data_IF_409467604220
#
_entry.id   IF_409467604220
#
_cell.length_a   1.000
_cell.length_b   1.000
_cell.length_c   1.000
_cell.angle_alpha   90.00
_cell.angle_beta   90.00
_cell.angle_gamma   90.00
#
_symmetry.space_group_name_H-M   'P 1'
#
loop_
_entity.id
_entity.type
_entity.pdbx_description
1 polymer ?
#
# COMPACT_ATOMS: atom_id res chain seq x y z
N UNK A 1 25.54 38.51 9.10
CA UNK A 1 26.07 37.17 9.77
C UNK A 1 24.30 36.77 8.61
N UNK A 2 24.31 35.42 8.22
CA UNK A 2 23.45 35.26 7.20
C UNK A 2 22.92 33.75 8.00
N UNK A 3 22.07 33.61 8.37
CA UNK A 3 21.07 32.70 9.01
C UNK A 3 21.41 31.38 7.79
N UNK A 4 22.01 30.25 9.04
CA UNK A 4 22.09 29.14 8.00
C UNK A 4 20.71 28.59 7.94
N UNK A 5 20.12 28.43 6.73
CA UNK A 5 19.20 27.09 6.45
C UNK A 5 19.21 26.08 7.02
N UNK A 6 18.56 25.93 8.27
CA UNK A 6 18.64 24.67 8.49
C UNK A 6 17.65 23.71 7.62
N UNK A 7 18.53 22.83 6.92
CA UNK A 7 17.70 21.52 5.99
C UNK A 7 16.87 20.87 7.00
N UNK A 8 15.57 20.78 7.04
CA UNK A 8 14.51 19.85 7.88
C UNK A 8 14.74 18.47 6.95
N UNK A 9 15.00 17.85 8.09
CA UNK A 9 15.50 16.42 7.80
C UNK A 9 14.89 15.80 6.59
N UNK A 10 14.98 14.92 5.62
CA UNK A 10 14.13 14.65 4.82
C UNK A 10 13.63 13.17 5.20
N UNK A 11 11.94 13.27 5.38
CA UNK A 11 11.28 12.36 6.30
C UNK A 11 10.82 10.77 5.37
N UNK A 12 10.58 10.13 5.78
CA UNK A 12 9.67 9.21 5.13
C UNK A 12 8.56 9.51 4.03
N UNK A 13 8.13 10.23 4.57
CA UNK A 13 7.01 10.96 3.53
C UNK A 13 7.20 12.51 2.64
N UNK A 14 8.85 12.57 2.69
CA UNK A 14 9.28 13.44 2.09
C UNK A 14 9.80 12.61 0.48
N UNK A 15 10.27 11.65 1.38
CA UNK A 15 10.78 10.81 0.21
C UNK A 15 9.28 9.72 -0.60
N UNK A 16 8.08 9.33 0.11
CA UNK A 16 7.27 8.75 -0.41
C UNK A 16 6.68 10.10 -1.40
N UNK A 17 6.57 11.02 -1.17
CA UNK A 17 6.52 12.41 -2.28
C UNK A 17 7.48 11.94 -3.09
N UNK A 18 9.04 11.98 -3.07
CA UNK A 18 10.01 12.52 -4.31
C UNK A 18 9.72 11.00 -5.29
N UNK A 19 9.70 9.86 -4.97
CA UNK A 19 9.89 8.48 -5.17
C UNK A 19 8.33 7.99 -5.98
N UNK A 20 7.34 8.56 -5.25
CA UNK A 20 5.89 8.85 -5.80
C UNK A 20 5.85 9.92 -6.95
N UNK A 21 6.49 10.98 -7.01
CA UNK A 21 7.01 12.31 -8.24
C UNK A 21 7.81 11.84 -8.68
N UNK A 22 8.70 10.41 -9.01
CA UNK A 22 9.37 10.31 -10.51
C UNK A 22 8.34 8.88 -11.00
N UNK A 23 7.16 8.57 -10.08
CA UNK A 23 6.27 7.46 -10.83
C UNK A 23 5.08 8.72 -11.02
N UNK A 24 4.01 9.36 -10.51
CA UNK A 24 3.04 10.02 -10.91
C UNK A 24 2.74 11.82 -10.05
N UNK A 25 3.01 11.87 -9.36
CA UNK A 25 2.74 12.95 -8.38
C UNK A 25 3.60 14.42 -8.24
N UNK A 26 4.39 14.59 -9.07
CA UNK A 26 5.49 16.23 -9.06
C UNK A 26 4.47 17.66 -9.71
N UNK A 27 3.19 17.29 -10.01
CA UNK A 27 2.22 18.44 -11.21
C UNK A 27 1.58 19.15 -10.41
N UNK A 28 1.02 18.70 -8.95
CA UNK A 28 -0.23 19.19 -8.56
C UNK A 28 0.00 20.28 -7.07
N UNK A 29 1.30 20.05 -6.74
CA UNK A 29 1.39 20.96 -5.72
C UNK A 29 2.26 22.35 -5.83
N UNK A 30 3.04 22.20 -6.63
CA UNK A 30 3.84 23.31 -7.34
C UNK A 30 3.43 24.15 -8.06
N UNK A 31 2.13 24.39 -8.37
CA UNK A 31 1.47 25.25 -9.44
C UNK A 31 0.10 25.88 -9.09
N UNK A 32 -0.31 25.07 -8.24
CA UNK A 32 -1.54 25.75 -7.81
C UNK A 32 -1.59 27.03 -6.47
N UNK A 33 -1.25 27.82 -6.67
CA UNK A 33 -1.38 29.26 -5.69
C UNK A 33 -2.92 29.32 -4.99
N UNK A 34 -2.15 29.01 -4.18
CA UNK A 34 -3.24 28.67 -2.63
C UNK A 34 -4.24 30.09 -2.95
N UNK A 35 -5.26 29.50 -3.59
CA UNK A 35 -6.42 30.07 -3.60
C UNK A 35 -7.65 30.46 -2.91
N UNK A 36 -7.70 31.63 -1.86
CA UNK A 36 -8.65 31.39 -1.09
C UNK A 36 -9.92 31.22 -1.50
N UNK A 37 -10.40 30.20 -1.48
CA UNK A 37 -12.04 30.25 -2.06
C UNK A 37 -12.59 29.73 -3.17
N UNK A 38 -12.13 29.20 -4.50
CA UNK A 38 -12.45 28.64 -5.40
C UNK A 38 -13.24 27.18 -4.91
N UNK A 39 -14.12 27.40 -4.78
CA UNK A 39 -15.20 25.98 -4.17
C UNK A 39 -14.81 24.72 -4.87
N UNK A 40 -14.14 23.80 -3.58
CA UNK A 40 -13.35 22.49 -4.12
C UNK A 40 -14.79 21.92 -4.32
N UNK A 41 -14.64 20.56 -4.80
CA UNK A 41 -15.80 19.56 -4.66
C UNK A 41 -16.05 19.28 -3.02
N UNK A 42 -17.41 19.25 -2.88
CA UNK A 42 -17.58 19.15 -1.34
C UNK A 42 -16.90 17.86 -1.15
N UNK A 43 -16.78 17.43 0.40
CA UNK A 43 -16.06 15.76 0.89
C UNK A 43 -17.12 15.05 -0.38
N UNK A 44 -16.11 14.28 -0.48
CA UNK A 44 -16.67 12.89 -0.77
C UNK A 44 -17.17 12.04 -0.46
N UNK A 45 -17.42 11.69 0.82
CA UNK A 45 -18.22 11.33 1.52
C UNK A 45 -19.90 11.91 1.95
N UNK A 46 -20.63 11.17 1.89
CA UNK A 46 -21.94 11.83 2.23
C UNK A 46 -22.51 12.40 4.02
N UNK A 47 -22.73 12.94 4.49
CA UNK A 47 -22.98 12.88 5.57
C UNK A 47 -24.07 12.17 6.41
N UNK A 48 -23.43 11.61 7.55
CA UNK A 48 -24.21 10.60 8.17
C UNK A 48 -25.46 10.63 8.08
N UNK A 49 -26.44 9.48 8.05
CA UNK A 49 -27.54 9.41 8.15
C UNK A 49 -28.19 9.67 9.61
N UNK A 50 -28.58 10.83 9.76
CA UNK A 50 -29.47 11.30 11.16
C UNK A 50 -30.26 10.42 11.87
N UNK A 51 -31.59 9.71 10.66
CA UNK A 51 -32.51 9.60 11.31
C UNK A 51 -32.65 8.27 11.16
N UNK A 52 -31.38 7.51 10.48
CA UNK A 52 -31.71 5.44 10.59
C UNK A 52 -30.96 5.00 11.92
N UNK A 53 -31.81 4.36 12.44
CA UNK A 53 -31.94 3.54 13.50
C UNK A 53 -30.98 2.25 13.19
N UNK A 54 -29.58 2.12 13.20
CA UNK A 54 -28.15 1.37 13.22
C UNK A 54 -28.50 0.33 13.73
N UNK A 55 -29.31 0.50 14.74
CA UNK A 55 -29.16 -1.02 15.72
C UNK A 55 -30.57 -1.96 15.46
N UNK A 56 -30.96 -1.28 13.84
CA UNK A 56 -32.29 -2.62 13.06
C UNK A 56 -32.03 -2.98 11.72
N UNK A 57 -31.75 -3.95 11.77
CA UNK A 57 -30.94 -4.82 11.01
C UNK A 57 -32.81 -4.75 9.32
N UNK A 58 -33.76 -4.36 10.08
CA UNK A 58 -34.70 -4.30 8.91
C UNK A 58 -34.75 -2.79 8.05
N UNK A 59 -34.46 -1.93 9.45
CA UNK A 59 -34.22 -0.58 8.59
C UNK A 59 -32.65 -0.32 7.48
N UNK A 60 -31.98 -0.81 8.62
CA UNK A 60 -30.45 -0.60 7.61
C UNK A 60 -30.84 -1.85 6.43
N UNK A 61 -31.56 -2.73 6.39
CA UNK A 61 -31.85 -3.79 5.22
C UNK A 61 -32.74 -2.95 4.05
N UNK A 62 -33.30 -1.75 4.39
CA UNK A 62 -34.02 -1.15 3.18
C UNK A 62 -33.44 0.47 3.26
N UNK A 63 -32.85 0.55 3.75
CA UNK A 63 -31.76 1.50 3.60
C UNK A 63 -30.73 1.32 1.99
N UNK A 64 -29.80 -0.23 2.73
CA UNK A 64 -29.20 -0.63 1.98
C UNK A 64 -30.47 -1.34 0.18
N UNK A 65 -31.01 -1.09 0.24
CA UNK A 65 -31.89 -1.23 -1.26
C UNK A 65 -32.39 -0.23 -1.70
N UNK A 66 -33.00 0.97 -0.90
CA UNK A 66 -32.95 2.08 -1.62
C UNK A 66 -31.51 2.89 -2.12
N UNK A 67 -30.47 2.55 -1.61
CA UNK A 67 -29.13 2.81 -1.87
C UNK A 67 -28.53 1.77 -3.58
N UNK A 68 -29.44 0.67 -3.80
CA UNK A 68 -29.10 0.00 -4.70
C UNK A 68 -28.28 -1.35 -4.18
N UNK A 69 -28.11 -1.70 -3.18
CA UNK A 69 -27.89 -2.70 -2.36
C UNK A 69 -26.44 -3.18 -2.90
N UNK A 70 -25.66 -1.63 -3.10
CA UNK A 70 -24.04 -2.05 -4.18
C UNK A 70 -23.52 -1.59 -3.18
N UNK A 71 -21.84 -1.85 -3.23
CA UNK A 71 -20.86 -0.98 -2.62
C UNK A 71 -19.38 -1.50 -3.65
N UNK A 72 -18.84 -0.62 -4.03
CA UNK A 72 -17.93 -0.44 -4.40
C UNK A 72 -16.38 -0.16 -4.17
N UNK A 73 -15.59 -1.31 -3.99
CA UNK A 73 -14.08 -1.27 -3.08
C UNK A 73 -13.09 -0.84 -4.43
N UNK A 74 -12.32 -0.05 -4.28
CA UNK A 74 -11.15 -0.07 -5.04
C UNK A 74 -9.92 -0.85 -4.31
N UNK A 75 -9.33 -2.28 -4.39
CA UNK A 75 -8.60 -2.84 -3.60
C UNK A 75 -7.47 -3.28 -5.11
N UNK A 76 -6.23 -4.25 -4.56
CA UNK A 76 -5.57 -5.11 -5.40
C UNK A 76 -5.64 -6.38 -5.39
N UNK A 77 -6.46 -6.42 -4.37
CA UNK A 77 -6.48 -8.04 -3.87
C UNK A 77 -6.51 -8.28 -2.50
N UNK A 78 -7.46 -9.64 -1.92
CA UNK A 78 -7.11 -10.66 -0.88
C UNK A 78 -5.71 -11.73 -1.22
N UNK A 79 -4.73 -11.13 -0.82
CA UNK A 79 -3.54 -12.61 -1.29
C UNK A 79 -4.48 -13.62 -0.52
N UNK A 80 -5.12 -15.01 -1.30
CA UNK A 80 -5.55 -15.89 -0.59
C UNK A 80 -6.89 -15.80 -0.11
N UNK A 81 -7.91 -14.60 -0.58
CA UNK A 81 -9.29 -14.74 -0.99
C UNK A 81 -9.55 -14.03 -2.62
N UNK A 82 -9.36 -14.99 -3.44
CA UNK A 82 -9.98 -14.69 -4.91
C UNK A 82 -11.31 -14.14 -4.88
N UNK A 83 -11.75 -12.73 -5.38
CA UNK A 83 -12.70 -12.88 -6.39
C UNK A 83 -13.94 -13.69 -5.74
N UNK A 84 -14.06 -15.22 -6.16
CA UNK A 84 -14.78 -16.18 -6.34
C UNK A 84 -15.34 -16.28 -4.96
N UNK A 85 -14.55 -16.05 -3.65
CA UNK A 85 -14.88 -16.59 -2.53
C UNK A 85 -15.90 -15.35 -1.76
N UNK A 86 -14.79 -14.12 -1.84
CA UNK A 86 -14.88 -13.03 -1.36
C UNK A 86 -16.41 -12.83 -1.50
N UNK A 87 -16.99 -12.35 -2.78
CA UNK A 87 -17.72 -12.01 -3.08
C UNK A 87 -19.10 -12.23 -2.89
N UNK A 88 -18.88 -13.42 -3.06
CA UNK A 88 -20.55 -13.92 -2.97
C UNK A 88 -20.21 -14.33 -0.86
N UNK A 89 -19.56 -15.01 -0.45
CA UNK A 89 -19.49 -14.45 1.16
C UNK A 89 -20.02 -13.13 1.97
N UNK A 90 -19.75 -12.13 1.12
CA UNK A 90 -20.21 -10.57 1.72
C UNK A 90 -21.60 -10.69 1.06
N UNK A 91 -21.77 -11.10 0.19
CA UNK A 91 -23.33 -11.01 -0.19
C UNK A 91 -23.96 -12.29 0.85
N UNK A 92 -23.54 -13.20 0.87
CA UNK A 92 -24.57 -13.88 2.03
C UNK A 92 -24.08 -13.50 3.38
N UNK A 93 -23.08 -12.68 3.69
CA UNK A 93 -23.09 -12.42 5.34
C UNK A 93 -24.21 -11.13 5.22
N UNK A 94 -23.85 -10.08 4.93
CA UNK A 94 -25.26 -9.14 4.11
C UNK A 94 -26.61 -9.76 4.08
N UNK A 95 -27.11 -10.67 3.38
CA UNK A 95 -28.20 -11.07 3.60
C UNK A 95 -28.61 -11.67 4.75
N UNK A 96 -27.56 -12.41 5.27
CA UNK A 96 -27.77 -12.90 7.02
C UNK A 96 -28.34 -12.22 8.21
N UNK A 97 -27.23 -11.23 7.91
CA UNK A 97 -27.43 -9.81 8.61
C UNK A 97 -28.53 -8.87 8.66
N UNK A 98 -28.45 -8.48 7.53
CA UNK A 98 -29.79 -7.50 6.68
C UNK A 98 -31.17 -8.01 6.51
N UNK A 99 -31.02 -8.87 5.90
CA UNK A 99 -32.02 -9.59 5.02
C UNK A 99 -31.90 -8.91 3.33
N UNK A 100 -30.66 -8.39 3.58
CA UNK A 100 -30.15 -8.13 1.91
C UNK A 100 -28.75 -8.28 1.46
N UNK A 101 -28.94 -9.24 0.28
CA UNK A 101 -27.76 -8.91 -0.40
C UNK A 101 -26.95 -8.05 -1.08
N UNK A 102 -26.03 -7.52 -0.57
CA UNK A 102 -25.01 -6.56 -0.94
C UNK A 102 -24.16 -7.28 -2.08
N UNK A 103 -24.19 -6.36 -2.97
CA UNK A 103 -23.21 -6.53 -4.72
C UNK A 103 -21.81 -5.96 -4.16
N UNK A 104 -20.58 -6.68 -3.98
CA UNK A 104 -19.55 -5.76 -3.97
C UNK A 104 -19.11 -5.97 -5.69
N UNK A 105 -18.81 -4.72 -6.10
CA UNK A 105 -17.99 -4.57 -7.37
C UNK A 105 -16.18 -4.04 -6.41
N UNK A 106 -15.41 -5.06 -6.87
CA UNK A 106 -14.37 -4.85 -6.96
C UNK A 106 -14.02 -4.10 -8.02
N UNK A 107 -12.91 -3.38 -8.15
CA UNK A 107 -12.54 -2.20 -8.96
C UNK A 107 -10.95 -1.88 -8.56
N UNK A 108 -9.63 -2.49 -9.41
CA UNK A 108 -8.17 -2.71 -9.26
C UNK A 108 -7.59 -2.16 -9.96
N UNK A 109 -7.03 -1.44 -9.87
CA UNK A 109 -5.80 0.14 -9.87
C UNK A 109 -6.73 0.88 -10.59
N UNK A 110 -7.69 1.66 -9.96
CA UNK A 110 -8.45 2.90 -10.40
C UNK A 110 -8.08 3.79 -9.87
N UNK A 111 -7.77 3.65 -8.38
CA UNK A 111 -7.58 4.80 -7.15
C UNK A 111 -6.02 5.77 -7.36
N UNK A 112 -5.39 5.10 -7.96
CA UNK A 112 -3.72 5.83 -8.48
C UNK A 112 -3.92 6.84 -9.38
N UNK A 113 -4.61 6.42 -10.54
CA UNK A 113 -5.11 7.26 -10.94
C UNK A 113 -5.83 8.91 -11.06
N UNK A 114 -6.81 8.01 -10.20
CA UNK A 114 -7.87 8.79 -9.31
C UNK A 114 -7.37 10.17 -8.50
N UNK A 115 -6.48 9.83 -7.56
CA UNK A 115 -5.61 10.73 -6.99
C UNK A 115 -5.03 11.83 -7.77
N UNK A 116 -4.61 11.70 -8.96
CA UNK A 116 -4.52 12.75 -9.91
C UNK A 116 -5.26 13.52 -10.24
N UNK A 117 -6.13 12.54 -11.38
CA UNK A 117 -6.88 13.09 -12.37
C UNK A 117 -8.48 13.89 -11.81
N UNK A 118 -8.66 13.24 -11.03
CA UNK A 118 -10.12 14.00 -10.31
C UNK A 118 -10.39 14.92 -9.57
N UNK A 119 -8.88 15.33 -9.02
CA UNK A 119 -8.91 16.67 -7.89
C UNK A 119 -8.97 18.22 -9.22
N UNK A 120 -7.91 17.57 -10.24
CA UNK A 120 -7.54 18.40 -11.46
C UNK A 120 -8.87 18.41 -12.72
N UNK A 121 -10.36 17.76 -12.66
CA UNK A 121 -11.36 17.70 -12.72
C UNK A 121 -12.01 18.12 -12.03
N UNK A 122 -11.85 18.96 -10.71
CA UNK A 122 -12.40 19.60 -9.96
C UNK A 122 -14.00 18.41 -9.00
N UNK A 123 -13.38 16.88 -9.34
CA UNK A 123 -14.16 15.83 -8.96
C UNK A 123 -13.70 15.38 -7.72
N UNK A 124 -14.09 13.69 -7.49
CA UNK A 124 -13.63 12.64 -6.37
C UNK A 124 -13.83 11.64 -6.42
N UNK A 125 -13.48 11.14 -5.84
CA UNK A 125 -13.42 9.37 -6.34
C UNK A 125 -15.23 8.88 -6.02
N UNK A 126 -15.97 9.88 -4.99
CA UNK A 126 -17.46 9.63 -5.69
C UNK A 126 -18.15 9.20 -7.09
N UNK A 127 -17.30 10.45 -8.03
CA UNK A 127 -18.07 10.87 -9.01
C UNK A 127 -17.22 9.68 -9.92
N UNK A 128 -15.87 8.82 -9.83
CA UNK A 128 -16.09 7.17 -10.41
C UNK A 128 -16.87 5.90 -9.51
N UNK A 129 -17.47 6.22 -8.66
CA UNK A 129 -18.77 5.65 -8.12
C UNK A 129 -17.59 4.48 -6.89
N UNK A 130 -16.93 4.78 -6.20
CA UNK A 130 -16.00 4.47 -5.14
C UNK A 130 -16.59 4.55 -3.72
N UNK A 131 -16.70 3.95 -3.12
CA UNK A 131 -17.17 3.97 -1.66
C UNK A 131 -15.66 3.73 -0.72
N UNK A 132 -15.01 2.89 -0.96
CA UNK A 132 -14.60 2.08 -0.06
C UNK A 132 -13.17 2.00 -0.55
N UNK A 133 -11.71 2.43 -0.28
CA UNK A 133 -10.89 2.40 -0.58
C UNK A 133 -9.85 1.92 0.43
N UNK A 134 -9.33 0.14 -0.35
CA UNK A 134 -8.13 -0.24 0.35
C UNK A 134 -6.80 0.27 -0.80
N UNK A 135 -6.02 0.48 0.10
CA UNK A 135 -4.97 1.20 -0.42
C UNK A 135 -3.54 1.27 0.66
N UNK A 136 -2.65 1.49 0.39
CA UNK A 136 -1.39 1.75 1.35
C UNK A 136 -1.17 2.46 1.66
N UNK A 137 -0.69 2.90 3.10
CA UNK A 137 -0.22 3.99 4.27
C UNK A 137 0.14 5.14 2.90
N UNK A 138 0.88 5.28 2.11
CA UNK A 138 1.08 6.41 1.65
C UNK A 138 0.54 7.20 0.86
N UNK A 139 -1.15 6.63 0.16
CA UNK A 139 -2.34 7.36 -0.01
C UNK A 139 -2.98 7.94 0.75
N UNK A 140 -3.24 7.74 2.39
CA UNK A 140 -3.88 8.32 3.09
C UNK A 140 -3.82 9.59 3.34
N UNK A 141 -2.35 10.16 3.44
CA UNK A 141 -2.36 11.51 3.39
C UNK A 141 -2.60 12.75 2.29
N UNK A 142 -2.64 11.58 1.19
CA UNK A 142 -2.93 12.42 0.20
C UNK A 142 -4.28 12.66 -0.21
N UNK A 143 -5.01 11.13 0.18
CA UNK A 143 -6.62 11.20 0.33
C UNK A 143 -7.42 12.40 1.41
N UNK A 144 -6.41 12.37 2.36
CA UNK A 144 -6.81 12.90 3.68
C UNK A 144 -6.78 14.98 3.15
N UNK A 145 -5.78 14.88 2.36
CA UNK A 145 -5.52 16.60 2.09
C UNK A 145 -6.80 16.91 1.02
N UNK A 146 -6.95 15.99 0.21
CA UNK A 146 -8.72 16.21 -0.86
C UNK A 146 -9.86 15.84 -0.22
N UNK A 147 -9.62 15.52 0.96
CA UNK A 147 -10.75 15.75 1.75
C UNK A 147 -12.12 14.37 1.23
N UNK A 148 -11.43 13.44 1.05
CA UNK A 148 -11.86 11.95 0.13
C UNK A 148 -12.42 11.33 1.03
N UNK A 149 -12.05 11.38 2.75
CA UNK A 149 -12.32 10.77 3.69
C UNK A 149 -13.19 11.04 4.38
N UNK A 150 -14.28 9.97 5.21
CA UNK A 150 -15.08 10.57 6.49
C UNK A 150 -14.43 9.53 7.90
N UNK A 151 -14.41 9.97 8.62
CA UNK A 151 -14.35 9.23 9.74
C UNK A 151 -15.53 8.28 9.76
N UNK A 152 -14.61 7.17 10.16
CA UNK A 152 -15.79 5.52 10.10
C UNK A 152 -16.19 5.52 11.77
N UNK A 153 -15.52 6.50 12.58
CA UNK A 153 -15.98 6.04 14.33
C UNK A 153 -17.07 7.40 14.71
N UNK A 154 -17.94 7.77 13.52
CA UNK A 154 -18.79 8.87 14.24
C UNK A 154 -19.79 8.24 14.88
N UNK A 155 -19.80 8.31 15.98
CA UNK A 155 -20.98 8.23 16.81
C UNK A 155 -22.25 7.31 16.33
N UNK A 156 -23.26 8.03 14.99
CA UNK A 156 -24.06 6.94 14.65
C UNK A 156 -23.70 5.68 13.97
N UNK A 157 -22.65 5.69 13.37
CA UNK A 157 -21.95 4.11 13.58
C UNK A 157 -21.61 3.01 13.99
N UNK A 158 -21.67 3.60 15.89
CA UNK A 158 -20.92 2.82 16.73
C UNK A 158 -21.77 1.28 16.79
N UNK A 159 -22.49 1.00 16.26
CA UNK A 159 -23.68 -0.47 16.27
C UNK A 159 -22.92 -1.22 15.16
N UNK A 160 -22.58 -0.68 14.16
CA UNK A 160 -21.59 -1.10 12.96
C UNK A 160 -20.13 -1.30 12.90
N UNK A 161 -19.82 -0.81 14.01
CA UNK A 161 -18.37 -1.04 14.14
C UNK A 161 -17.58 -1.53 15.54
N UNK A 162 -18.79 -3.19 15.99
CA UNK A 162 -17.91 -3.49 17.67
C UNK A 162 -16.41 -3.73 17.82
N UNK A 163 -16.16 -4.32 16.35
CA UNK A 163 -14.81 -4.61 16.24
C UNK A 163 -13.93 -3.42 16.18
N UNK A 164 -14.33 -2.43 16.34
CA UNK A 164 -13.11 -0.97 16.34
C UNK A 164 -12.53 -0.58 17.29
N UNK A 165 -13.43 -1.28 18.36
CA UNK A 165 -13.18 -1.24 20.03
C UNK A 165 -12.00 -1.98 20.28
N UNK A 166 -12.27 -3.22 19.58
CA UNK A 166 -10.65 -4.07 19.91
C UNK A 166 -9.67 -4.12 18.95
N UNK A 167 -9.62 -3.10 17.96
CA UNK A 167 -8.46 -2.69 16.99
C UNK A 167 -7.35 -2.27 17.80
N UNK A 168 -6.44 -2.37 17.87
CA UNK A 168 -4.69 -1.82 18.49
C UNK A 168 -4.81 -0.42 17.71
N UNK A 169 -4.29 0.85 18.45
CA UNK A 169 -4.07 1.76 18.50
C UNK A 169 -3.32 1.82 16.89
N UNK A 170 -2.00 1.08 16.78
CA UNK A 170 -1.16 1.01 15.97
C UNK A 170 -1.82 0.81 14.31
N UNK A 171 -2.43 -0.28 14.26
CA UNK A 171 -3.55 -0.18 12.87
C UNK A 171 -4.58 0.48 12.56
N UNK A 172 -4.72 1.33 13.29
CA UNK A 172 -5.87 2.43 13.17
C UNK A 172 -5.37 3.85 12.26
N UNK A 173 -5.60 4.31 11.58
CA UNK A 173 -5.32 5.76 10.54
C UNK A 173 -6.41 7.06 11.18
N UNK A 174 -5.48 7.39 11.96
CA UNK A 174 -6.53 8.53 12.34
C UNK A 174 -6.26 10.07 11.79
N UNK A 175 -6.66 10.87 11.65
CA UNK A 175 -6.95 12.03 11.33
C UNK A 175 -7.29 13.75 12.14
N UNK A 176 -7.72 14.55 11.70
CA UNK A 176 -8.42 15.58 12.28
C UNK A 176 -9.93 14.86 12.89
N UNK A 177 -9.39 15.68 14.08
CA UNK A 177 -11.30 15.30 15.01
C UNK A 177 -12.39 16.12 14.17
N UNK A 178 -13.54 15.34 13.60
CA UNK A 178 -15.15 15.99 13.30
C UNK A 178 -15.76 14.99 14.41
N UNK A 179 -16.37 15.98 15.23
CA UNK A 179 -17.57 15.53 15.92
C UNK A 179 -17.30 14.21 16.96
N UNK A 180 -16.41 14.75 17.49
CA UNK A 180 -15.40 13.49 18.41
C UNK A 180 -15.42 12.55 17.76
N UNK A 181 -15.08 12.20 16.54
CA UNK A 181 -14.73 11.32 15.37
C UNK A 181 -13.09 11.45 15.26
N UNK A 182 -12.29 10.62 14.63
CA UNK A 182 -11.19 10.98 14.70
C UNK A 182 -10.16 9.52 13.90
N UNK A 183 -11.04 8.64 13.63
CA UNK A 183 -10.46 7.48 12.98
C UNK A 183 -11.24 7.18 11.45
N UNK A 184 -10.23 7.19 10.39
CA UNK A 184 -10.31 7.23 9.19
C UNK A 184 -10.25 6.19 8.36
N UNK A 185 -10.09 4.89 9.04
CA UNK A 185 -9.87 3.50 8.26
C UNK A 185 -9.04 2.81 9.70
N UNK A 186 -8.98 1.10 9.23
CA UNK A 186 -8.39 0.24 9.70
C UNK A 186 -6.99 -0.46 8.75
N UNK A 187 -6.10 -1.13 9.49
CA UNK A 187 -5.23 -1.67 8.60
C UNK A 187 -5.61 -3.26 8.49
N UNK A 188 -5.90 -3.78 7.52
CA UNK A 188 -6.71 -4.30 7.05
C UNK A 188 -5.93 -6.10 6.73
N UNK A 189 -4.75 -5.95 5.63
CA UNK A 189 -4.16 -7.45 5.51
C UNK A 189 -2.66 -6.71 6.40
N UNK A 190 -2.59 -6.55 7.56
CA UNK A 190 -1.07 -6.05 7.87
C UNK A 190 -0.21 -4.86 7.24
N UNK A 191 0.85 -4.69 7.81
CA UNK A 191 2.25 -4.41 6.86
C UNK A 191 2.56 -5.24 6.25
N UNK A 192 2.67 -5.03 4.77
CA UNK A 192 3.68 -5.44 3.82
C UNK A 192 5.29 -5.26 3.89
N UNK A 193 5.80 -6.27 3.85
CA UNK A 193 7.23 -6.08 4.20
C UNK A 193 7.78 -6.70 2.89
N UNK A 194 9.48 -5.87 2.92
CA UNK A 194 10.00 -6.70 1.48
C UNK A 194 11.28 -7.69 2.64
N UNK A 195 11.62 -8.82 1.46
CA UNK A 195 12.58 -9.24 1.89
C UNK A 195 13.40 -10.24 0.33
N UNK A 196 14.32 -10.70 1.36
CA UNK A 196 14.77 -12.10 0.05
C UNK A 196 14.20 -12.94 0.73
N UNK A 197 14.31 -14.01 -0.23
CA UNK A 197 14.12 -15.17 -0.29
C UNK A 197 15.01 -15.92 -0.94
N UNK A 198 15.50 -17.31 -0.27
CA UNK A 198 16.55 -18.23 -0.60
C UNK A 198 16.39 -18.91 -0.68
N UNK A 199 16.74 -20.39 -1.67
CA UNK A 199 16.26 -21.56 -1.92
C UNK A 199 17.35 -22.31 -1.26
N UNK A 200 17.25 -22.92 -0.02
CA UNK A 200 17.87 -23.71 0.96
C UNK A 200 18.69 -24.78 0.84
N UNK A 201 18.21 -25.43 -0.78
CA UNK A 201 18.80 -26.51 -1.56
C UNK A 201 19.39 -26.06 -2.62
N UNK A 202 19.84 -24.67 -2.69
CA UNK A 202 21.31 -23.78 -3.82
C UNK A 202 21.90 -23.45 -3.15
N UNK A 203 22.12 -22.34 -1.61
CA UNK A 203 22.83 -22.31 -0.98
C UNK A 203 22.60 -22.63 0.38
N UNK A 204 23.48 -22.41 0.86
CA UNK A 204 23.83 -22.14 2.65
C UNK A 204 23.24 -21.03 3.22
N UNK A 205 22.28 -21.07 3.50
CA UNK A 205 21.46 -19.79 3.78
C UNK A 205 21.91 -19.38 5.32
N UNK A 206 22.91 -19.60 6.23
CA UNK A 206 23.46 -19.43 6.88
C UNK A 206 24.19 -18.69 6.54
N UNK A 207 24.59 -18.15 5.46
CA UNK A 207 25.83 -16.86 5.27
C UNK A 207 25.27 -15.90 4.88
N UNK A 208 23.79 -16.04 5.04
CA UNK A 208 22.99 -14.67 4.80
C UNK A 208 21.89 -14.17 5.54
N UNK A 209 22.80 -13.51 6.30
CA UNK A 209 22.17 -12.86 7.92
C UNK A 209 21.17 -11.52 7.40
N UNK A 210 21.86 -10.83 6.32
CA UNK A 210 21.29 -9.22 5.87
C UNK A 210 21.53 -9.06 4.06
N UNK A 211 20.59 -8.00 3.65
CA UNK A 211 20.44 -7.65 2.54
C UNK A 211 22.23 -7.45 1.90
N UNK A 212 23.04 -6.83 2.38
CA UNK A 212 24.59 -7.09 2.12
C UNK A 212 25.06 -8.38 1.76
N UNK A 213 24.69 -9.11 1.85
CA UNK A 213 24.92 -10.29 1.90
C UNK A 213 24.75 -11.22 0.44
N UNK A 214 23.62 -10.62 0.03
CA UNK A 214 23.18 -10.58 -1.88
C UNK A 214 24.16 -10.58 -2.62
N UNK A 215 25.76 -9.62 -2.03
CA UNK A 215 26.51 -9.15 -3.18
C UNK A 215 26.98 -10.59 -2.94
N UNK A 216 27.32 -11.89 -2.48
CA UNK A 216 27.90 -13.03 -2.68
C UNK A 216 28.26 -13.64 -3.76
N UNK A 217 29.34 -13.40 -4.57
CA UNK A 217 29.79 -14.23 -5.75
C UNK A 217 28.96 -15.49 -6.24
N UNK A 218 28.54 -16.46 -4.97
CA UNK A 218 28.04 -17.58 -5.63
C UNK A 218 26.11 -17.04 -5.73
N UNK A 219 26.03 -16.10 -5.83
CA UNK A 219 24.37 -15.51 -6.43
C UNK A 219 24.27 -15.15 -8.04
N UNK A 220 26.16 -14.95 -8.36
CA UNK A 220 26.06 -14.38 -9.74
C UNK A 220 25.09 -14.80 -10.78
N UNK A 221 24.25 -14.16 -11.42
CA UNK A 221 23.60 -14.27 -12.59
C UNK A 221 22.44 -15.62 -11.95
N UNK A 222 22.42 -15.25 -10.66
CA UNK A 222 21.31 -16.68 -9.45
C UNK A 222 19.81 -15.19 -8.98
N UNK A 223 20.17 -13.96 -9.10
CA UNK A 223 18.76 -13.52 -8.54
C UNK A 223 17.67 -12.74 -9.42
N UNK A 224 16.83 -12.78 -8.83
CA UNK A 224 15.20 -12.06 -9.59
C UNK A 224 15.15 -10.91 -8.53
N UNK A 225 15.02 -9.67 -9.19
CA UNK A 225 14.99 -8.10 -8.36
C UNK A 225 13.69 -7.31 -9.64
N UNK A 226 13.42 -6.43 -8.81
CA UNK A 226 12.50 -5.51 -9.46
C UNK A 226 13.57 -4.79 -10.27
N UNK A 227 13.01 -3.99 -11.04
CA UNK A 227 14.01 -2.89 -11.97
C UNK A 227 13.87 -2.01 -11.25
N UNK A 228 14.84 -0.66 -11.43
CA UNK A 228 14.89 0.79 -10.68
C UNK A 228 13.49 1.37 -11.11
N UNK A 229 13.28 1.04 -12.48
CA UNK A 229 12.16 1.88 -13.02
C UNK A 229 10.83 1.82 -12.83
N UNK A 230 10.84 0.49 -11.80
CA UNK A 230 9.10 0.21 -11.11
C UNK A 230 9.53 0.58 -9.49
N UNK A 231 8.37 1.30 -9.06
CA UNK A 231 8.38 1.62 -7.34
C UNK A 231 8.52 0.87 -6.61
N UNK A 232 8.38 -0.44 -6.75
CA UNK A 232 8.97 -1.24 -6.33
C UNK A 232 10.25 -1.89 -6.39
N UNK A 233 10.48 -1.75 -7.08
CA UNK A 233 12.58 -1.75 -7.14
C UNK A 233 12.47 -0.64 -6.00
N UNK A 234 12.40 0.77 -5.89
CA UNK A 234 12.81 1.28 -4.91
C UNK A 234 12.63 0.70 -3.86
N UNK A 235 11.19 0.29 -3.15
CA UNK A 235 10.96 -0.26 -1.78
C UNK A 235 11.83 -1.19 -1.69
N UNK A 236 12.04 -2.68 -2.42
CA UNK A 236 13.07 -3.11 -2.19
C UNK A 236 14.72 -2.47 -1.74
N UNK A 237 15.13 -1.87 -2.82
CA UNK A 237 16.26 -1.14 -2.42
C UNK A 237 16.63 -0.69 -1.42
N UNK A 238 15.27 -0.19 -0.90
CA UNK A 238 15.27 0.94 0.47
C UNK A 238 16.12 -0.36 1.85
N UNK A 239 15.65 -2.09 1.17
CA UNK A 239 15.95 -2.60 2.45
C UNK A 239 18.00 -3.03 2.46
N UNK A 240 18.34 -2.66 1.11
CA UNK A 240 19.78 -2.27 1.27
C UNK A 240 20.40 -0.84 1.97
N UNK A 241 19.43 0.00 1.45
CA UNK A 241 19.54 1.39 2.09
C UNK A 241 19.82 1.04 3.15
N UNK A 242 18.93 0.59 3.85
CA UNK A 242 18.34 0.37 5.38
C UNK A 242 19.78 -0.26 6.23
N UNK A 243 19.74 -1.55 5.68
CA UNK A 243 20.89 -2.30 5.83
C UNK A 243 22.44 -1.18 6.14
N UNK A 244 22.67 -0.83 5.05
CA UNK A 244 24.00 0.13 5.31
C UNK A 244 24.23 1.64 6.05
N UNK A 245 22.99 2.11 6.30
CA UNK A 245 22.79 2.86 7.18
C UNK A 245 23.28 2.84 8.22
N UNK A 246 22.38 1.37 8.68
CA UNK A 246 22.69 0.72 10.12
C UNK A 246 24.13 0.12 10.58
N UNK A 247 24.21 -0.50 9.39
CA UNK A 247 25.81 -1.00 9.65
C UNK A 247 26.96 0.06 9.53
N UNK A 248 26.48 1.33 9.04
CA UNK A 248 27.32 2.58 9.48
C UNK A 248 28.25 2.55 8.12
N UNK A 249 28.06 1.89 6.75
CA UNK A 249 28.48 2.19 5.51
C UNK A 249 28.38 3.05 4.89
N UNK A 250 26.89 4.00 4.87
CA UNK A 250 26.63 4.79 4.35
C UNK A 250 26.33 5.93 5.41
N UNK A 251 26.16 7.68 5.27
CA UNK A 251 25.57 8.74 6.29
C UNK A 251 24.29 8.46 6.20
N UNK A 252 23.65 9.15 6.88
CA UNK A 252 22.06 9.61 6.69
C UNK A 252 21.31 8.91 7.59
N UNK A 253 19.99 8.76 6.56
CA UNK A 253 18.84 7.43 7.36
C UNK A 253 18.52 7.10 5.84
N UNK A 254 17.57 5.71 6.33
CA UNK A 254 16.85 5.42 5.46
C UNK A 254 15.85 6.57 4.01
N UNK A 255 15.66 7.25 4.31
CA UNK A 255 15.37 8.55 3.23
C UNK A 255 16.03 9.65 2.77
N UNK A 256 16.89 9.88 3.65
CA UNK A 256 17.87 10.99 2.87
C UNK A 256 18.91 10.63 1.56
N UNK A 257 18.99 11.74 0.74
CA UNK A 257 19.26 11.70 -0.80
C UNK A 257 20.98 11.17 -0.70
N UNK A 258 21.74 11.09 0.76
CA UNK A 258 23.24 10.68 0.73
C UNK A 258 23.41 9.30 1.01
N UNK A 259 22.45 8.65 1.66
CA UNK A 259 22.19 7.14 2.25
C UNK A 259 21.98 6.83 0.39
N UNK A 260 20.86 7.05 -0.50
CA UNK A 260 20.57 6.32 -1.34
C UNK A 260 21.77 6.48 -2.88
N UNK A 261 22.15 7.78 -2.49
CA UNK A 261 23.64 7.83 -3.27
C UNK A 261 24.09 6.94 -3.43
N UNK A 262 24.96 6.93 -1.93
CA UNK A 262 25.97 6.06 -1.14
C UNK A 262 25.68 4.33 -1.57
N UNK A 263 24.55 4.00 -1.17
CA UNK A 263 24.05 2.77 -1.60
C UNK A 263 23.85 2.07 -2.53
N UNK A 264 23.63 3.23 -4.02
CA UNK A 264 23.92 2.96 -5.45
C UNK A 264 25.30 2.83 -5.72
N UNK A 265 26.07 3.71 -5.32
CA UNK A 265 27.58 3.42 -5.27
C UNK A 265 28.15 2.49 -4.32
N UNK A 266 27.51 2.06 -3.69
CA UNK A 266 27.93 0.32 -2.88
C UNK A 266 27.42 -0.69 -3.78
N UNK A 267 26.13 -0.71 -4.33
CA UNK A 267 25.61 -1.44 -5.30
C UNK A 267 26.02 -1.51 -6.30
N UNK A 268 26.59 -0.67 -6.96
CA UNK A 268 28.00 -0.72 -8.33
C UNK A 268 29.59 -1.51 -7.83
N UNK A 269 29.84 -0.55 -6.93
CA UNK A 269 31.09 -1.82 -6.15
C UNK A 269 31.31 -2.44 -5.68
N UNK A 270 30.15 -3.44 -5.27
CA UNK A 270 29.74 -4.84 -4.90
C UNK A 270 29.37 -5.40 -5.99
N UNK A 271 29.37 -5.13 -7.26
CA UNK A 271 28.51 -5.67 -8.53
C UNK A 271 27.52 -6.71 -8.58
N UNK A 272 26.86 -6.11 -7.61
CA UNK A 272 25.44 -6.18 -7.66
C UNK A 272 24.29 -6.62 -8.26
N UNK A 273 24.84 -5.50 -9.90
CA UNK A 273 23.93 -6.34 -10.98
C UNK A 273 24.66 -7.13 -11.71
N UNK A 274 25.71 -8.08 -11.19
CA UNK A 274 26.07 -9.11 -11.51
C UNK A 274 25.20 -10.51 -11.05
N UNK A 275 24.79 -9.71 -10.30
CA UNK A 275 23.71 -11.15 -8.97
C UNK A 275 22.55 -11.39 -9.91
N UNK A 276 22.15 -10.35 -10.86
CA UNK A 276 20.51 -10.37 -11.35
C UNK A 276 20.85 -11.21 -12.60
N UNK A 277 20.16 -12.41 -12.64
CA UNK A 277 19.66 -13.53 -13.61
C UNK A 277 18.50 -12.06 -14.62
N UNK A 278 17.81 -12.03 -13.86
CA UNK A 278 16.52 -11.41 -14.54
C UNK A 278 15.69 -10.33 -13.48
N UNK A 279 15.50 -9.14 -14.65
CA UNK A 279 14.59 -7.82 -13.57
C UNK A 279 13.35 -8.65 -14.01
N UNK A 280 12.57 -8.05 -12.44
CA UNK A 280 10.55 -8.68 -13.06
C UNK A 280 9.99 -8.92 -11.82
N UNK A 281 8.87 -8.93 -11.61
CA UNK A 281 7.80 -9.00 -10.52
C UNK A 281 7.36 -10.76 -10.06
N UNK A 282 8.11 -11.09 -8.88
CA UNK A 282 8.24 -12.80 -8.50
C UNK A 282 6.24 -12.42 -8.22
N UNK A 283 5.71 -11.85 -7.85
CA UNK A 283 4.62 -11.67 -7.79
C UNK A 283 3.70 -12.05 -8.49
N UNK A 284 3.45 -11.38 -9.97
CA UNK A 284 2.64 -11.27 -11.04
C UNK A 284 2.95 -11.50 -12.58
N UNK A 285 4.90 -12.05 -12.69
CA UNK A 285 5.03 -12.79 -13.90
C UNK A 285 5.39 -14.68 -13.29
N UNK A 286 4.47 -15.37 -14.03
CA UNK A 286 4.85 -16.92 -14.29
C UNK A 286 6.26 -17.18 -14.12
N UNK A 287 6.83 -16.73 -15.37
CA UNK A 287 8.39 -16.44 -15.88
C UNK A 287 9.16 -16.72 -14.92
N UNK A 288 8.65 -15.69 -13.84
CA UNK A 288 10.02 -15.02 -12.74
C UNK A 288 9.59 -16.41 -11.57
N UNK A 289 8.50 -16.71 -11.39
CA UNK A 289 8.12 -17.65 -10.41
C UNK A 289 8.85 -19.13 -10.84
N UNK A 290 8.66 -19.38 -12.12
CA UNK A 290 9.71 -20.36 -12.89
C UNK A 290 10.42 -20.37 -12.28
N UNK A 291 11.16 -19.49 -12.48
CA UNK A 291 12.74 -19.53 -12.69
C UNK A 291 13.01 -20.56 -11.12
N UNK A 292 12.59 -19.21 -10.12
CA UNK A 292 12.61 -19.76 -8.64
C UNK A 292 12.42 -21.19 -8.33
N UNK A 293 10.69 -21.85 -8.81
CA UNK A 293 10.49 -22.93 -8.79
C UNK A 293 11.54 -24.15 -9.32
N UNK A 294 12.07 -23.72 -10.82
CA UNK A 294 13.15 -24.69 -10.97
C UNK A 294 14.65 -24.78 -10.90
N UNK A 295 14.88 -23.49 -9.70
CA UNK A 295 16.26 -23.48 -9.16
C UNK A 295 16.99 -23.05 -10.42
N UNK A 296 16.62 -22.06 -11.27
CA UNK A 296 17.33 -21.35 -12.06
C UNK A 296 17.59 -20.01 -11.58
N UNK A 297 17.04 -19.79 -10.80
CA UNK A 297 17.28 -18.68 -9.89
C UNK A 297 17.33 -19.32 -8.05
N UNK A 298 18.43 -18.69 -7.86
CA UNK A 298 18.55 -18.94 -6.09
C UNK A 298 18.17 -18.51 -4.91
N UNK A 299 17.73 -16.93 -5.69
CA UNK A 299 17.89 -15.99 -4.50
C UNK A 299 16.87 -15.22 -5.58
N UNK A 300 15.25 -14.47 -4.86
CA UNK A 300 14.26 -13.69 -5.19
C UNK A 300 13.95 -12.26 -4.20
N UNK A 301 14.26 -10.89 -4.77
CA UNK A 301 13.85 -10.02 -3.81
C UNK A 301 12.46 -9.49 -4.06
N UNK A 302 11.45 -9.67 -3.29
CA UNK A 302 10.17 -9.94 -3.10
C UNK A 302 9.17 -9.23 -2.11
N UNK A 303 8.08 -8.86 -2.17
CA UNK A 303 7.03 -8.71 -1.05
C UNK A 303 6.65 -9.57 -0.44
N UNK A 304 6.22 -9.01 1.28
CA UNK A 304 6.01 -10.46 2.22
C UNK A 304 4.44 -11.33 1.46
N UNK A 305 3.37 -10.63 0.72
CA UNK A 305 2.50 -11.55 -0.02
C UNK A 305 2.91 -12.43 -0.59
N UNK A 306 3.87 -12.42 -1.73
CA UNK A 306 3.85 -13.38 -2.40
C UNK A 306 5.15 -14.20 -2.07
N UNK A 307 5.47 -14.84 -0.85
CA UNK A 307 6.34 -15.28 0.08
C UNK A 307 5.09 -16.44 0.45
N UNK A 308 4.07 -15.83 0.89
CA UNK A 308 2.79 -16.29 1.55
C UNK A 308 2.54 -17.07 0.56
N UNK A 309 2.32 -16.79 -0.84
CA UNK A 309 1.88 -17.34 -1.82
C UNK A 309 2.75 -18.67 -2.09
N UNK A 310 4.13 -17.86 -2.07
CA UNK A 310 4.89 -19.30 -3.11
C UNK A 310 4.98 -20.51 -1.38
N UNK A 311 5.24 -20.07 -0.32
CA UNK A 311 5.23 -20.88 0.81
C UNK A 311 3.76 -22.21 0.65
N UNK A 312 2.69 -21.82 -0.12
CA UNK A 312 1.47 -22.14 -0.16
C UNK A 312 1.69 -23.21 -1.28
N UNK A 313 2.93 -23.28 -1.86
CA UNK A 313 3.27 -24.35 -3.33
C UNK A 313 3.99 -25.55 -2.74
N UNK A 314 3.66 -26.59 -3.82
CA UNK A 314 4.21 -28.07 -3.18
C UNK A 314 5.69 -27.93 -3.23
N UNK A 315 6.34 -27.23 -3.64
CA UNK A 315 7.57 -27.45 -4.09
C UNK A 315 8.42 -27.27 -2.18
N UNK A 316 7.88 -26.66 -1.22
CA UNK A 316 7.84 -25.96 -0.42
C UNK A 316 7.66 -26.92 0.82
N UNK A 317 7.32 -28.32 0.55
CA UNK A 317 7.18 -29.75 1.35
C UNK A 317 8.08 -29.81 1.84
#
# INVERSE_FOLDING_TARGET
MCAQSLSRPFSRRDFLRTVGLTGSALLVAACIPAQPGSGGAGPAADSAPTDLDLTDADAVGKALEAEGAEVSISSWGWSGLPETHFIPKFAEHTKAKYGVAVKLNWVTGVFDNALRELPVAGKTVKDIGLDVIDKEEESFDAAMALEWYEPINLPAYAPLLPNLEDTEQAYLFRGPAVDDADIYGAVYQGYEWLQAILRKDKVDVSRYQDWTDLADPELRGKMIDYAFNDSRGHYVFGGFVNQLVNQGKVPGTLWSEEAWEGALQWWKDNAMEEQILKWGDIGNDPDMRLKLQSGEAYAGCTWGVYTRELLGTDWNK
#
